data_IF_086118100875
#
_entry.id   IF_086118100875
#
_cell.length_a   1.000
_cell.length_b   1.000
_cell.length_c   1.000
_cell.angle_alpha   90.00
_cell.angle_beta   90.00
_cell.angle_gamma   90.00
#
_symmetry.space_group_name_H-M   'P 1'
#
loop_
_entity.id
_entity.type
_entity.pdbx_description
1 polymer ?
#
# COMPACT_ATOMS: atom_id res chain seq x y z
N UNK A 1 22.25 -4.05 2.08
CA UNK A 1 21.06 -4.37 2.36
C UNK A 1 21.27 -5.92 1.42
N UNK A 2 20.46 -7.39 2.44
CA UNK A 2 20.41 -8.01 1.16
C UNK A 2 19.52 -7.98 -0.01
N UNK A 3 20.01 -7.73 -0.93
CA UNK A 3 18.55 -7.58 -2.22
C UNK A 3 17.67 -9.02 -2.15
N UNK A 4 16.37 -8.59 -2.34
CA UNK A 4 15.58 -9.12 -2.53
C UNK A 4 14.48 -9.38 -3.86
N UNK A 5 15.04 -10.26 -4.87
CA UNK A 5 14.46 -9.57 -6.44
C UNK A 5 12.99 -9.46 -6.53
N UNK A 6 12.43 -10.54 -5.82
CA UNK A 6 10.62 -10.58 -6.07
C UNK A 6 10.35 -9.02 -4.95
N UNK A 7 10.98 -8.26 -4.29
CA UNK A 7 10.38 -7.22 -3.56
C UNK A 7 9.98 -5.90 -4.02
N UNK A 8 11.24 -5.77 -4.94
CA UNK A 8 10.49 -4.54 -6.28
C UNK A 8 9.48 -5.23 -7.22
N UNK A 9 9.22 -6.58 -7.67
CA UNK A 9 8.18 -6.55 -8.40
C UNK A 9 6.63 -7.04 -7.59
N UNK A 10 6.64 -7.40 -6.55
CA UNK A 10 5.30 -7.16 -5.69
C UNK A 10 5.49 -6.10 -5.32
N UNK A 11 6.33 -5.02 -5.03
CA UNK A 11 5.76 -3.36 -4.55
C UNK A 11 5.21 -2.71 -6.19
N UNK A 12 5.87 -3.38 -7.08
CA UNK A 12 5.12 -3.19 -8.53
C UNK A 12 3.73 -3.39 -8.66
N UNK A 13 3.58 -4.94 -8.31
CA UNK A 13 2.05 -4.89 -7.99
C UNK A 13 0.92 -4.74 -7.02
N UNK A 14 1.79 -4.24 -6.12
CA UNK A 14 0.81 -3.50 -5.42
C UNK A 14 0.58 -1.99 -5.42
N UNK A 15 1.23 -1.19 -6.22
CA UNK A 15 1.17 0.23 -6.64
C UNK A 15 0.60 -0.12 -8.04
N UNK A 16 0.36 -0.89 -8.57
CA UNK A 16 -0.66 -1.09 -9.50
C UNK A 16 -1.73 -1.20 -9.13
N UNK A 17 -2.03 -2.35 -7.84
CA UNK A 17 -3.50 -2.14 -7.57
C UNK A 17 -4.02 -1.37 -6.85
N UNK A 18 -3.43 -0.57 -6.35
CA UNK A 18 -3.66 0.79 -5.17
C UNK A 18 -3.92 2.02 -6.66
N UNK A 19 -3.35 1.71 -7.60
CA UNK A 19 -3.55 3.36 -8.50
C UNK A 19 -5.32 2.50 -9.24
N UNK A 20 -5.41 0.99 -9.43
CA UNK A 20 -6.37 0.82 -9.88
C UNK A 20 -7.86 0.96 -9.10
N UNK A 21 -7.37 0.68 -8.01
CA UNK A 21 -8.63 1.12 -6.80
C UNK A 21 -8.51 2.71 -7.14
N UNK A 22 -8.01 3.69 -6.89
CA UNK A 22 -7.91 5.22 -7.07
C UNK A 22 -8.36 5.80 -8.71
N UNK A 23 -8.30 5.37 -9.71
CA UNK A 23 -8.92 5.16 -10.72
C UNK A 23 -10.39 4.90 -10.87
N UNK A 24 -10.77 3.82 -10.31
CA UNK A 24 -11.99 3.76 -10.34
C UNK A 24 -12.47 4.14 -9.37
N UNK A 25 -12.40 4.14 -8.49
CA UNK A 25 -12.86 5.10 -7.46
C UNK A 25 -13.40 6.64 -7.85
N UNK A 26 -12.91 7.03 -9.15
CA UNK A 26 -13.58 8.36 -9.29
C UNK A 26 -14.60 8.17 -9.74
N UNK A 27 -15.08 7.14 -9.86
CA UNK A 27 -16.31 6.40 -10.78
C UNK A 27 -18.06 6.25 -9.72
N UNK A 28 -17.63 6.39 -8.79
CA UNK A 28 -18.33 6.69 -7.67
C UNK A 28 -19.65 7.49 -7.86
N UNK A 29 -20.71 6.82 -8.02
CA UNK A 29 -21.78 7.68 -7.75
C UNK A 29 -22.31 8.17 -6.18
N UNK A 30 -23.26 8.99 -6.10
CA UNK A 30 -23.63 9.68 -4.74
C UNK A 30 -24.34 8.30 -3.87
N UNK A 31 -24.66 7.54 -4.18
CA UNK A 31 -25.12 5.97 -3.51
C UNK A 31 -23.84 4.94 -3.10
N UNK A 32 -22.86 5.57 -3.80
CA UNK A 32 -21.41 5.11 -3.42
C UNK A 32 -20.80 3.81 -3.78
N UNK A 33 -21.65 3.71 -5.23
CA UNK A 33 -21.86 2.57 -6.10
C UNK A 33 -21.26 2.99 -7.35
N UNK A 34 -20.37 2.25 -8.18
CA UNK A 34 -19.57 1.63 -9.59
C UNK A 34 -20.58 1.05 -10.53
N UNK A 35 -21.16 1.94 -11.32
CA UNK A 35 -22.21 1.78 -12.05
C UNK A 35 -21.99 0.57 -12.63
N UNK A 36 -21.08 0.61 -13.63
CA UNK A 36 -20.20 -0.33 -14.27
C UNK A 36 -19.70 -2.03 -13.32
N UNK A 37 -20.11 -3.10 -13.80
CA UNK A 37 -19.94 -3.90 -12.80
C UNK A 37 -18.33 -4.79 -12.80
N UNK A 38 -18.36 -4.44 -14.03
CA UNK A 38 -16.23 -4.93 -14.58
C UNK A 38 -15.68 -4.02 -13.70
N UNK A 39 -15.69 -3.08 -13.93
CA UNK A 39 -15.06 -1.97 -13.11
C UNK A 39 -15.27 -2.29 -11.59
N UNK A 40 -16.21 -2.21 -10.69
CA UNK A 40 -16.53 -2.69 -9.45
C UNK A 40 -15.62 -3.73 -9.35
N UNK A 41 -15.28 -5.22 -9.85
CA UNK A 41 -15.12 -6.18 -9.89
C UNK A 41 -13.32 -5.56 -9.52
N UNK A 42 -12.90 -4.71 -10.76
CA UNK A 42 -11.72 -3.90 -10.55
C UNK A 42 -11.17 -3.88 -9.67
N UNK A 43 -12.24 -2.49 -9.03
CA UNK A 43 -12.07 -1.52 -7.53
C UNK A 43 -12.10 -2.62 -6.50
N UNK A 44 -12.48 -4.14 -6.44
CA UNK A 44 -12.55 -4.51 -5.27
C UNK A 44 -11.32 -5.94 -5.24
N UNK A 45 -10.99 -6.32 -6.62
CA UNK A 45 -9.53 -7.27 -6.33
C UNK A 45 -8.81 -6.65 -6.29
N UNK A 46 -8.36 -5.48 -6.63
CA UNK A 46 -7.71 -4.34 -5.83
C UNK A 46 -7.22 -3.73 -4.68
N UNK A 47 -8.22 -3.84 -3.87
CA UNK A 47 -8.29 -3.93 -3.08
C UNK A 47 -7.16 -5.06 -1.92
N UNK A 48 -6.73 -6.29 -2.53
CA UNK A 48 -5.48 -6.57 -2.04
C UNK A 48 -4.14 -6.18 -2.18
N UNK A 49 -4.23 -4.76 -3.02
CA UNK A 49 -3.00 -4.30 -2.66
C UNK A 49 -2.78 -3.51 -1.04
N UNK A 50 -3.21 -2.71 -0.63
CA UNK A 50 -2.91 -1.55 0.22
C UNK A 50 -2.44 -2.73 1.40
N UNK A 51 -3.10 -4.28 2.10
CA UNK A 51 -2.72 -5.10 2.56
C UNK A 51 -1.45 -5.56 2.36
N UNK A 52 -1.07 -5.79 0.81
CA UNK A 52 0.13 -6.33 0.53
C UNK A 52 1.36 -5.38 0.70
N UNK A 53 1.19 -3.46 0.45
CA UNK A 53 1.61 -2.63 0.78
C UNK A 53 2.19 -3.08 2.36
N UNK A 54 1.76 -3.29 3.23
CA UNK A 54 1.91 -3.20 4.65
C UNK A 54 2.48 -4.13 5.05
N UNK A 55 1.95 -5.49 4.57
CA UNK A 55 3.33 -6.90 4.64
C UNK A 55 4.85 -6.24 4.10
N UNK A 56 4.68 -5.60 2.90
CA UNK A 56 5.83 -5.34 2.39
C UNK A 56 7.08 -4.43 3.27
N UNK A 57 5.99 -3.32 3.82
CA UNK A 57 6.20 -2.66 4.16
C UNK A 57 7.25 -2.44 5.95
N UNK A 58 6.26 -4.03 6.53
CA UNK A 58 7.03 -4.30 7.22
C UNK A 58 8.16 -5.17 7.23
N UNK A 59 8.23 -5.99 6.05
CA UNK A 59 9.09 -6.92 5.77
C UNK A 59 10.06 -6.04 5.90
N UNK A 60 10.45 -4.70 4.87
CA UNK A 60 11.36 -3.60 4.65
C UNK A 60 12.23 -3.11 5.67
N UNK A 61 11.44 -3.18 6.58
CA UNK A 61 11.71 -2.39 8.11
C UNK A 61 12.77 -3.55 8.72
N UNK A 62 12.46 -4.31 8.94
CA UNK A 62 12.64 -5.49 9.41
C UNK A 62 13.74 -6.93 9.10
N UNK A 63 14.04 -6.53 7.90
CA UNK A 63 14.99 -6.32 6.96
C UNK A 63 16.17 -5.77 7.03
N UNK A 64 16.28 -4.46 7.29
CA UNK A 64 16.95 -3.31 7.89
C UNK A 64 17.69 -3.64 8.58
N UNK A 65 17.40 -4.39 9.92
CA UNK A 65 17.80 -4.15 11.12
C UNK A 65 18.11 -5.72 11.01
N UNK A 66 17.98 -6.80 10.46
CA UNK A 66 19.05 -8.34 10.66
C UNK A 66 20.51 -8.52 10.27
N UNK A 67 21.19 -7.50 9.39
CA UNK A 67 22.20 -7.11 9.44
C UNK A 67 23.00 -5.99 9.83
N UNK A 68 22.21 -5.06 10.55
CA UNK A 68 22.87 -3.87 11.54
C UNK A 68 22.55 -4.09 12.63
N UNK A 69 23.27 -3.34 13.98
CA UNK A 69 22.90 -3.11 15.17
C UNK A 69 21.81 -2.21 15.03
N UNK A 70 20.58 -2.30 15.71
CA UNK A 70 19.13 -1.53 15.90
C UNK A 70 19.72 -0.33 16.97
N UNK A 71 20.08 1.00 16.16
CA UNK A 71 20.54 2.37 16.82
C UNK A 71 19.17 3.01 16.61
N UNK A 72 18.40 3.39 17.57
CA UNK A 72 17.11 4.09 17.81
C UNK A 72 16.88 5.75 17.26
N UNK A 73 18.12 6.52 17.51
CA UNK A 73 18.32 7.53 17.12
C UNK A 73 18.74 7.66 15.59
N UNK A 74 19.28 6.54 14.74
CA UNK A 74 19.93 6.95 13.79
C UNK A 74 18.38 6.14 12.85
N UNK A 75 17.67 5.33 13.72
CA UNK A 75 16.66 4.75 13.08
C UNK A 75 15.48 5.67 12.98
N UNK A 76 14.76 6.64 13.91
CA UNK A 76 14.22 7.66 13.61
C UNK A 76 14.63 8.59 12.72
N UNK A 77 15.61 8.95 13.25
CA UNK A 77 16.08 9.81 12.08
C UNK A 77 15.69 10.03 10.58
N UNK A 78 16.22 9.07 10.30
CA UNK A 78 16.13 8.06 9.10
C UNK A 78 14.97 7.75 8.39
N UNK A 79 13.85 7.68 9.35
CA UNK A 79 12.34 7.18 9.23
C UNK A 79 11.70 8.84 8.67
N UNK A 80 11.46 9.41 10.14
CA UNK A 80 11.35 10.99 9.76
C UNK A 80 11.53 11.78 8.53
N UNK A 81 13.38 11.77 8.41
CA UNK A 81 13.35 12.54 7.03
C UNK A 81 12.83 11.83 5.45
N UNK A 82 12.34 10.86 5.70
CA UNK A 82 12.37 9.70 4.09
C UNK A 82 10.95 9.54 4.05
N UNK A 83 9.72 10.08 5.18
CA UNK A 83 8.63 9.51 5.37
C UNK A 83 7.97 10.69 5.72
N UNK A 84 7.79 11.31 6.99
CA UNK A 84 7.15 12.28 7.47
C UNK A 84 7.27 13.89 6.23
N UNK A 85 9.02 13.90 5.92
CA UNK A 85 8.53 14.64 5.42
C UNK A 85 8.33 14.90 4.08
N UNK A 86 8.26 14.23 3.34
CA UNK A 86 7.63 13.95 2.15
C UNK A 86 5.87 14.10 2.00
N UNK A 87 5.17 13.28 3.28
CA UNK A 87 4.03 13.61 3.75
C UNK A 87 3.52 14.93 4.32
N UNK A 88 4.23 15.45 5.03
CA UNK A 88 3.65 16.53 5.14
C UNK A 88 4.29 17.80 4.02
N UNK A 89 4.80 17.60 2.77
CA UNK A 89 4.96 18.42 1.80
C UNK A 89 3.69 17.56 0.59
N UNK A 90 3.24 16.23 0.52
CA UNK A 90 2.07 16.15 -0.08
C UNK A 90 1.02 16.42 0.44
N UNK A 91 0.60 16.32 1.62
CA UNK A 91 -0.56 16.77 2.00
C UNK A 91 -0.55 18.32 2.55
N UNK A 92 0.39 19.08 2.36
CA UNK A 92 0.32 20.58 1.56
C UNK A 92 -0.16 20.56 0.98
N UNK A 93 0.62 19.92 -0.16
CA UNK A 93 0.26 20.13 -2.07
C UNK A 93 -1.28 19.84 -2.07
N UNK A 94 -1.78 18.66 -1.63
CA UNK A 94 -3.24 18.25 -1.86
C UNK A 94 -4.11 19.29 -1.36
N UNK A 95 -4.34 20.12 -0.29
CA UNK A 95 -4.36 20.87 0.81
C UNK A 95 -4.64 22.36 -0.54
N UNK A 96 -3.39 22.56 -1.39
CA UNK A 96 -3.34 23.53 -1.78
C UNK A 96 -3.89 23.31 -3.39
N UNK A 97 -3.89 22.22 -3.93
CA UNK A 97 -4.40 21.46 -4.79
C UNK A 97 -6.01 21.65 -4.87
N UNK A 98 -6.72 21.35 -3.93
CA UNK A 98 -8.18 20.69 -3.79
C UNK A 98 -9.23 22.12 -3.87
N UNK A 99 -8.16 23.60 -3.13
CA UNK A 99 -8.64 24.70 -2.69
C UNK A 99 -8.76 25.24 -4.12
N UNK A 100 -7.91 25.30 -5.09
CA UNK A 100 -7.51 25.68 -6.25
C UNK A 100 -8.45 25.21 -7.95
N UNK A 101 -8.42 23.61 -7.48
CA UNK A 101 -9.06 23.07 -8.61
C UNK A 101 -10.52 22.21 -8.45
N UNK A 102 -10.43 22.14 -7.26
CA UNK A 102 -12.20 21.70 -7.02
C UNK A 102 -12.93 22.44 -6.10
N UNK A 103 -14.12 22.52 -6.30
CA UNK A 103 -15.08 23.88 -5.71
C UNK A 103 -15.82 22.88 -4.71
N UNK A 104 -15.46 21.67 -4.21
CA UNK A 104 -15.35 21.12 -2.82
C UNK A 104 -14.82 21.02 -2.23
N UNK A 105 -15.42 22.31 -1.18
CA UNK A 105 -14.65 22.89 0.08
C UNK A 105 -14.75 21.35 0.35
N UNK A 106 -13.17 21.16 1.20
CA UNK A 106 -13.44 20.45 3.05
C UNK A 106 -14.75 21.02 3.97
N UNK A 107 -15.20 20.27 4.52
CA UNK A 107 -16.40 20.31 5.42
C UNK A 107 -15.74 21.88 6.42
N UNK A 108 -16.67 22.82 5.67
CA UNK A 108 -16.84 24.07 6.36
C UNK A 108 -15.71 24.21 7.94
N UNK A 109 -14.95 24.72 7.98
CA UNK A 109 -14.72 25.33 9.51
C UNK A 109 -13.81 23.40 10.15
N UNK A 110 -13.39 23.10 9.54
CA UNK A 110 -12.27 21.79 9.81
C UNK A 110 -11.14 22.40 9.99
N UNK A 111 -10.60 22.37 11.29
CA UNK A 111 -9.01 23.18 11.33
C UNK A 111 -7.69 22.05 10.36
N UNK A 112 -6.78 22.48 9.54
CA UNK A 112 -6.49 22.39 8.93
C UNK A 112 -5.46 21.29 9.41
N UNK A 113 -4.95 21.37 10.47
CA UNK A 113 -4.14 20.34 11.33
C UNK A 113 -5.19 18.96 11.19
N UNK A 114 -6.36 18.85 10.99
CA UNK A 114 -7.14 17.56 10.91
C UNK A 114 -6.10 16.54 10.07
N UNK A 115 -6.20 17.50 8.71
CA UNK A 115 -5.69 17.15 7.69
C UNK A 115 -4.34 16.05 7.93
N UNK A 116 -3.42 16.78 8.30
CA UNK A 116 -2.07 16.28 8.89
C UNK A 116 -2.32 14.79 9.84
N UNK A 117 -3.28 15.21 10.91
CA UNK A 117 -3.30 14.10 12.20
C UNK A 117 -4.56 12.55 11.80
N UNK A 118 -5.03 13.34 10.34
CA UNK A 118 -5.63 11.91 10.13
C UNK A 118 -5.62 11.28 8.59
N UNK A 119 -4.58 12.49 8.15
CA UNK A 119 -4.20 11.62 6.82
C UNK A 119 -5.75 12.01 5.85
N UNK A 120 -6.22 13.03 5.68
CA UNK A 120 -7.69 13.25 5.66
C UNK A 120 -7.16 14.02 4.22
N UNK A 121 -6.28 14.73 4.10
CA UNK A 121 -6.04 15.39 2.46
C UNK A 121 -6.08 15.02 1.01
N UNK A 122 -5.99 13.83 1.21
CA UNK A 122 -6.47 13.05 -0.13
C UNK A 122 -6.70 11.82 0.48
N UNK A 123 -7.32 10.86 -0.43
CA UNK A 123 -7.99 9.46 0.52
C UNK A 123 -6.96 8.13 0.45
N UNK A 124 -6.03 8.81 -0.16
CA UNK A 124 -4.72 7.26 0.07
C UNK A 124 -3.82 7.79 0.92
N UNK A 125 -3.38 8.86 1.31
CA UNK A 125 -2.55 9.39 2.07
C UNK A 125 -2.64 8.81 3.81
N UNK A 126 -3.58 8.73 4.26
CA UNK A 126 -4.01 7.95 5.43
C UNK A 126 -2.83 6.73 5.25
N UNK A 127 -2.76 5.65 4.16
CA UNK A 127 -1.78 4.79 4.99
C UNK A 127 -0.04 5.22 5.08
N UNK A 128 0.15 6.60 4.84
CA UNK A 128 1.70 6.47 5.55
C UNK A 128 1.43 6.93 6.69
N UNK A 129 0.55 7.33 7.52
CA UNK A 129 0.00 7.47 8.79
C UNK A 129 0.21 5.94 9.41
N UNK A 130 -0.58 4.86 8.72
CA UNK A 130 -0.50 3.82 9.34
C UNK A 130 0.92 3.06 9.25
N UNK A 131 2.16 3.37 8.10
CA UNK A 131 3.59 3.34 8.41
C UNK A 131 4.27 4.03 9.54
N UNK A 132 4.19 5.03 9.61
CA UNK A 132 4.28 5.71 10.81
C UNK A 132 4.24 5.14 12.00
N UNK A 133 3.04 4.46 12.34
CA UNK A 133 2.94 3.61 13.61
C UNK A 133 3.38 2.11 13.46
N UNK A 134 3.73 1.78 11.81
CA UNK A 134 4.60 0.49 11.77
C UNK A 134 6.10 1.14 12.60
N UNK A 135 6.35 2.07 12.30
CA UNK A 135 7.73 2.60 12.83
C UNK A 135 7.31 3.18 14.14
N UNK A 136 6.52 3.11 14.73
CA UNK A 136 6.55 3.75 16.53
C UNK A 136 6.85 2.00 17.11
N UNK A 137 5.65 1.31 16.42
CA UNK A 137 5.63 0.04 16.90
C UNK A 137 7.16 -0.76 17.05
N UNK A 138 7.63 -1.12 15.65
CA UNK A 138 8.64 -1.39 15.59
C UNK A 138 9.67 -1.76 16.43
N UNK A 139 9.85 -0.51 17.36
CA UNK A 139 11.43 -0.95 18.04
C UNK A 139 11.20 -1.30 18.93
N UNK A 140 9.44 -2.01 19.61
CA UNK A 140 9.11 -2.95 20.32
C UNK A 140 9.14 -4.39 20.35
N UNK A 141 8.98 -4.75 19.00
CA UNK A 141 8.70 -5.95 18.16
C UNK A 141 10.43 -6.47 17.16
N UNK A 142 10.91 -5.77 16.89
CA UNK A 142 12.16 -5.62 15.92
C UNK A 142 13.08 -7.07 16.49
N UNK A 143 12.86 -7.73 18.28
CA UNK A 143 13.65 -8.39 18.79
C UNK A 143 13.16 -9.90 18.73
N UNK A 144 11.85 -9.66 18.26
CA UNK A 144 10.78 -11.05 18.26
C UNK A 144 11.73 -12.27 17.81
N UNK A 145 12.39 -13.12 18.36
CA UNK A 145 13.08 -14.35 17.69
C UNK A 145 12.01 -14.84 16.89
N UNK A 146 12.22 -16.10 16.04
CA UNK A 146 12.19 -17.14 15.29
C UNK A 146 11.83 -18.00 16.23
N UNK A 147 10.90 -18.77 16.05
CA UNK A 147 10.09 -19.74 16.55
C UNK A 147 8.66 -19.17 17.31
N UNK A 148 8.41 -20.08 18.62
CA UNK A 148 7.23 -19.66 19.65
C UNK A 148 7.43 -17.75 19.53
N UNK A 149 7.94 -17.37 19.56
CA UNK A 149 7.41 -15.65 20.03
C UNK A 149 7.21 -15.23 18.79
N UNK A 150 7.55 -15.47 17.81
CA UNK A 150 6.99 -14.63 16.36
C UNK A 150 5.55 -15.27 15.79
N UNK A 151 5.66 -16.00 16.20
CA UNK A 151 4.26 -17.06 15.87
C UNK A 151 3.52 -17.24 16.97
N UNK A 152 3.19 -16.58 17.94
CA UNK A 152 2.59 -16.10 19.00
C UNK A 152 2.26 -14.49 19.14
N UNK A 153 3.17 -13.47 19.00
CA UNK A 153 2.94 -12.55 18.28
C UNK A 153 2.31 -12.36 17.05
N UNK A 154 2.21 -13.16 15.33
CA UNK A 154 1.64 -13.15 14.33
C UNK A 154 0.21 -13.84 14.80
N UNK A 155 -0.18 -14.44 15.63
CA UNK A 155 -0.86 -15.25 15.80
C UNK A 155 -2.31 -14.02 16.69
N UNK A 156 -1.90 -13.86 17.93
CA UNK A 156 -2.13 -12.29 19.01
C UNK A 156 -2.43 -11.62 17.82
N UNK A 157 -1.85 -10.94 17.07
CA UNK A 157 -1.73 -9.17 16.08
C UNK A 157 -2.82 -9.97 15.54
N UNK A 158 -3.05 -11.11 14.75
CA UNK A 158 -4.30 -11.55 13.86
C UNK A 158 -5.42 -11.98 14.88
N UNK A 159 -5.71 -12.08 15.93
CA UNK A 159 -6.53 -11.98 16.83
C UNK A 159 -7.01 -10.63 16.56
N UNK A 160 -6.68 -9.44 17.47
CA UNK A 160 -6.26 -8.46 17.76
C UNK A 160 -7.10 -8.03 16.55
N UNK A 161 -6.61 -7.80 15.54
CA UNK A 161 -6.67 -7.41 14.24
C UNK A 161 -8.53 -7.86 13.38
N UNK A 162 -8.36 -8.72 13.74
CA UNK A 162 -9.89 -9.68 13.41
C UNK A 162 -10.84 -9.19 14.23
N UNK A 163 -10.98 -9.17 15.98
CA UNK A 163 -11.61 -8.65 17.01
C UNK A 163 -12.01 -7.00 16.76
N UNK A 164 -10.90 -6.09 16.44
CA UNK A 164 -11.30 -4.98 16.08
C UNK A 164 -12.01 -4.55 14.52
N UNK A 165 -11.32 -5.33 13.47
CA UNK A 165 -12.69 -5.62 12.25
C UNK A 165 -13.73 -5.51 12.76
N UNK A 166 -14.78 -6.71 13.64
CA UNK A 166 -15.35 -6.79 13.80
C UNK A 166 -16.39 -6.37 14.95
N UNK A 167 -15.58 -5.57 15.57
CA UNK A 167 -16.28 -5.32 16.67
C UNK A 167 -15.74 -3.80 17.48
N UNK A 168 -14.58 -3.31 17.18
CA UNK A 168 -14.01 -1.95 17.77
C UNK A 168 -13.48 -0.83 16.67
N UNK A 169 -14.11 -0.98 15.23
CA UNK A 169 -14.12 0.07 14.17
C UNK A 169 -14.59 0.87 13.82
N UNK A 170 -15.24 2.14 14.41
CA UNK A 170 -16.30 2.63 14.09
C UNK A 170 -17.08 2.80 15.22
N UNK A 171 -16.87 2.11 16.50
CA UNK A 171 -17.72 1.90 17.54
C UNK A 171 -17.09 2.26 19.01
N UNK A 172 -16.10 2.36 18.64
CA UNK A 172 -15.21 3.26 20.42
C UNK A 172 -15.62 4.71 19.98
N UNK A 173 -15.84 5.23 21.55
CA UNK A 173 -16.05 6.64 22.17
C UNK A 173 -14.70 6.78 22.89
N UNK A 174 -14.31 7.90 22.43
CA UNK A 174 -13.29 8.67 23.59
C UNK A 174 -13.58 9.88 23.54
N UNK A 175 -13.39 10.60 24.66
CA UNK A 175 -13.67 11.86 25.54
C UNK A 175 -12.86 12.76 24.35
N UNK A 176 -11.58 12.86 23.89
CA UNK A 176 -11.19 13.49 22.96
C UNK A 176 -12.08 13.59 21.18
N UNK A 177 -12.62 13.86 20.57
CA UNK A 177 -12.96 14.28 19.47
C UNK A 177 -12.25 13.35 18.45
N UNK A 178 -10.44 14.37 18.66
CA UNK A 178 -9.70 13.94 17.68
C UNK A 178 -9.01 12.36 17.93
N UNK A 179 -8.72 11.91 19.23
CA UNK A 179 -8.56 10.69 19.15
C UNK A 179 -9.50 9.96 19.05
N UNK A 180 -10.84 9.81 18.71
CA UNK A 180 -12.03 9.31 18.92
C UNK A 180 -12.16 9.08 16.83
N UNK A 181 -11.80 10.15 16.63
CA UNK A 181 -11.47 10.18 15.48
C UNK A 181 -10.75 9.28 14.31
N UNK A 182 -9.38 9.55 14.85
CA UNK A 182 -8.09 9.05 14.86
C UNK A 182 -8.34 7.27 14.99
N UNK A 183 -8.64 6.99 15.99
CA UNK A 183 -8.62 5.66 16.18
C UNK A 183 -10.15 4.54 15.47
N UNK A 184 -11.00 5.31 15.11
CA UNK A 184 -12.02 4.95 14.27
C UNK A 184 -11.77 5.30 12.85
N UNK A 185 -10.73 5.78 12.53
CA UNK A 185 -10.27 5.85 11.22
C UNK A 185 -9.63 4.20 10.42
N UNK A 186 -9.82 4.79 9.04
CA UNK A 186 -8.91 3.82 8.29
C UNK A 186 -7.24 3.91 8.20
N UNK A 187 -7.07 4.87 8.93
CA UNK A 187 -5.35 5.15 9.43
C UNK A 187 -4.76 4.20 10.97
N UNK A 188 -6.05 3.78 11.64
CA UNK A 188 -5.78 3.20 13.35
C UNK A 188 -5.00 1.82 12.46
N UNK A 189 -3.13 1.54 12.91
CA UNK A 189 -2.77 0.63 12.95
C UNK A 189 -3.81 -1.11 13.60
N UNK A 190 -4.43 -0.86 14.53
CA UNK A 190 -5.07 -2.38 14.77
C UNK A 190 -6.19 -3.11 13.48
N UNK A 191 -6.10 -2.25 12.42
CA UNK A 191 -6.61 -2.62 10.83
C UNK A 191 -5.36 -2.97 10.24
N UNK A 192 -4.69 -3.17 10.35
CA UNK A 192 -3.41 -3.44 9.18
C UNK A 192 -2.33 -4.35 10.38
N UNK A 193 -2.62 -4.56 11.88
CA UNK A 193 -1.53 -5.00 12.41
C UNK A 193 -1.03 -6.61 12.15
N UNK A 194 -1.92 -7.45 11.73
CA UNK A 194 -2.10 -9.15 11.44
C UNK A 194 -1.17 -8.93 10.24
N UNK A 195 -1.03 -8.06 9.21
CA UNK A 195 -0.33 -7.70 8.22
C UNK A 195 1.24 -7.55 8.67
N UNK A 196 0.92 -6.83 9.54
CA UNK A 196 2.33 -5.61 10.33
C UNK A 196 3.44 -7.32 10.52
N UNK A 197 3.02 -8.04 11.62
CA UNK A 197 3.35 -8.84 11.71
C UNK A 197 3.57 -10.49 10.50
N UNK A 198 2.92 -10.39 10.03
CA UNK A 198 3.33 -11.32 8.29
C UNK A 198 4.31 -10.63 7.86
N UNK A 199 4.70 -9.62 7.76
CA UNK A 199 5.68 -9.42 7.04
C UNK A 199 7.38 -8.81 7.79
N UNK A 200 7.18 -9.17 8.98
CA UNK A 200 7.87 -9.40 10.00
C UNK A 200 8.52 -11.05 9.84
N UNK A 201 7.03 -11.61 9.88
CA UNK A 201 7.33 -13.00 9.83
C UNK A 201 8.48 -13.46 8.47
N UNK A 202 7.73 -12.98 7.38
CA UNK A 202 7.90 -13.11 5.90
C UNK A 202 9.57 -12.66 5.66
N UNK A 203 9.77 -11.79 6.60
CA UNK A 203 11.66 -11.36 6.02
C UNK A 203 12.48 -11.95 7.19
N UNK A 204 11.89 -12.37 8.46
CA UNK A 204 12.70 -13.68 9.15
C UNK A 204 12.92 -14.99 8.44
N UNK A 205 11.50 -15.66 8.35
CA UNK A 205 11.32 -16.73 7.56
C UNK A 205 11.54 -16.41 6.06
N UNK A 206 12.30 -15.78 5.67
CA UNK A 206 12.36 -15.53 4.32
C UNK A 206 12.63 -16.40 3.27
N UNK A 207 13.77 -17.50 3.74
CA UNK A 207 14.14 -18.48 2.73
C UNK A 207 13.13 -19.70 3.19
N UNK A 208 12.62 -19.74 4.41
CA UNK A 208 11.79 -21.36 5.08
C UNK A 208 10.43 -20.85 4.19
N UNK A 209 9.67 -19.52 3.88
CA UNK A 209 8.70 -19.05 3.19
C UNK A 209 8.77 -19.46 1.90
N UNK A 210 9.82 -19.10 1.17
CA UNK A 210 9.98 -19.12 -0.24
C UNK A 210 10.37 -20.19 -0.80
N UNK A 211 11.01 -21.26 -0.23
CA UNK A 211 11.60 -23.09 0.04
C UNK A 211 10.21 -23.75 0.15
N UNK A 212 8.69 -23.43 0.94
CA UNK A 212 7.97 -24.07 1.13
C UNK A 212 6.87 -23.48 -0.32
N UNK A 213 6.87 -22.47 -0.41
CA UNK A 213 6.00 -21.64 -1.25
C UNK A 213 6.11 -22.24 -2.69
N UNK A 214 7.50 -22.13 -2.95
CA UNK A 214 8.06 -23.10 -4.24
C UNK A 214 8.02 -24.71 -4.55
N UNK A 215 8.08 -25.53 -3.37
CA UNK A 215 8.23 -26.68 -3.28
C UNK A 215 6.56 -27.01 -3.38
N UNK A 216 5.62 -26.29 -3.11
CA UNK A 216 4.24 -26.62 -2.94
C UNK A 216 3.39 -26.14 -4.02
N UNK A 217 3.91 -25.12 -4.94
CA UNK A 217 3.57 -24.47 -5.92
C UNK A 217 1.96 -24.80 -6.12
N UNK A 218 1.90 -25.87 -6.57
CA UNK A 218 0.70 -26.47 -6.89
C UNK A 218 -0.52 -26.18 -5.98
N UNK A 219 -0.39 -26.16 -4.47
CA UNK A 219 -1.15 -26.57 -3.61
C UNK A 219 -1.52 -24.54 -3.07
N UNK A 220 -0.67 -23.61 -3.87
CA UNK A 220 -0.79 -22.48 -3.50
C UNK A 220 -0.98 -22.03 -4.76
N UNK A 221 -1.24 -22.68 -5.71
CA UNK A 221 -2.17 -22.55 -6.76
C UNK A 221 -3.40 -22.40 -6.87
N UNK A 222 -3.62 -23.78 -6.36
CA UNK A 222 -5.24 -24.64 -6.11
C UNK A 222 -5.92 -23.36 -5.20
N UNK A 223 -5.27 -23.16 -4.14
CA UNK A 223 -5.67 -22.74 -3.15
C UNK A 223 -6.22 -21.64 -3.71
N UNK A 224 -5.06 -20.97 -4.12
CA UNK A 224 -5.22 -19.63 -4.92
C UNK A 224 -6.67 -19.09 -5.70
N UNK A 225 -6.58 -20.14 -6.62
CA UNK A 225 -7.49 -20.21 -7.55
C UNK A 225 -8.88 -20.07 -6.44
N UNK A 226 -9.24 -20.98 -5.62
CA UNK A 226 -10.47 -20.91 -4.42
C UNK A 226 -10.88 -19.92 -3.89
N UNK A 227 -9.43 -19.35 -3.50
CA UNK A 227 -9.72 -18.13 -3.24
C UNK A 227 -10.16 -17.03 -3.52
N UNK A 228 -10.06 -16.66 -4.78
CA UNK A 228 -9.85 -15.82 -6.08
C UNK A 228 -11.40 -16.24 -6.28
N UNK A 229 -12.18 -17.51 -6.60
CA UNK A 229 -13.31 -17.36 -6.58
C UNK A 229 -14.11 -17.31 -5.98
N UNK A 230 -13.83 -17.55 -4.51
CA UNK A 230 -14.44 -16.86 -3.44
C UNK A 230 -14.44 -15.26 -3.11
N UNK A 231 -13.54 -15.47 -3.78
CA UNK A 231 -13.58 -13.35 -3.61
C UNK A 231 -14.55 -12.50 -4.70
N UNK A 232 -14.40 -13.30 -5.54
CA UNK A 232 -15.52 -12.76 -7.01
C UNK A 232 -17.03 -12.78 -6.33
N UNK A 233 -17.33 -14.22 -5.66
CA UNK A 233 -18.50 -14.19 -5.01
C UNK A 233 -18.75 -13.33 -4.20
N UNK A 234 -18.02 -13.42 -3.20
CA UNK A 234 -18.44 -12.61 -2.22
C UNK A 234 -18.64 -11.00 -2.41
N UNK A 235 -18.09 -10.67 -3.69
CA UNK A 235 -17.90 -8.97 -4.08
C UNK A 235 -19.69 -9.28 -4.68
N UNK A 236 -20.11 -7.93 -3.51
CA UNK A 236 -21.24 -7.01 -3.41
C UNK A 236 -20.94 -5.85 -4.16
N UNK A 237 -21.14 -6.21 -5.49
CA UNK A 237 -21.36 -4.70 -6.20
C UNK A 237 -22.05 -3.86 -6.01
N UNK A 238 -23.58 -3.70 -4.94
CA UNK A 238 -24.18 -2.75 -4.08
C UNK A 238 -23.37 -1.85 -2.78
N UNK A 239 -22.19 -3.26 -2.20
CA UNK A 239 -22.12 -2.90 -1.00
C UNK A 239 -20.96 -2.86 -1.30
N UNK A 240 -19.98 -1.89 -1.50
CA UNK A 240 -18.40 -2.14 -1.84
C UNK A 240 -17.85 -1.79 -0.57
N UNK A 241 -17.06 -2.71 -0.08
CA UNK A 241 -15.61 -2.50 0.76
C UNK A 241 -14.26 -1.44 0.76
N UNK A 242 -14.18 -1.46 2.58
CA UNK A 242 -12.89 -0.98 1.88
C UNK A 242 -11.46 -2.55 2.09
N UNK A 243 -10.30 -1.87 2.27
CA UNK A 243 -9.15 -2.54 2.17
C UNK A 243 -8.57 -3.62 3.57
N UNK A 244 -9.56 -2.46 4.24
CA UNK A 244 -9.95 -3.05 5.79
C UNK A 244 -10.58 -3.64 5.82
N UNK A 245 -10.66 -5.48 5.73
CA UNK A 245 -11.76 -6.57 5.88
C UNK A 245 -10.80 -7.49 6.30
N UNK A 246 -11.83 -8.19 7.08
CA UNK A 246 -11.58 -9.17 7.58
C UNK A 246 -11.08 -10.72 6.51
N UNK A 247 -11.81 -11.12 5.75
CA UNK A 247 -11.18 -11.81 5.08
C UNK A 247 -9.72 -11.75 4.44
N UNK A 248 -9.05 -10.88 4.75
CA UNK A 248 -8.13 -10.27 3.70
C UNK A 248 -6.94 -10.97 4.81
N UNK A 249 -7.13 -11.19 6.08
CA UNK A 249 -6.66 -12.13 7.24
C UNK A 249 -6.20 -13.82 6.01
N UNK A 250 -7.40 -13.95 5.61
CA UNK A 250 -7.06 -15.76 4.61
C UNK A 250 -6.77 -15.03 3.40
N UNK A 251 -7.06 -13.94 2.76
CA UNK A 251 -6.73 -14.16 1.11
C UNK A 251 -4.96 -13.52 0.71
N UNK A 252 -4.50 -12.44 2.06
CA UNK A 252 -3.67 -11.85 1.90
C UNK A 252 -2.02 -12.79 2.24
N UNK A 253 -2.03 -14.03 3.01
CA UNK A 253 -1.08 -14.76 2.60
C UNK A 253 -0.89 -15.54 1.87
N UNK A 254 -2.06 -16.52 1.13
CA UNK A 254 -2.21 -16.74 -0.35
C UNK A 254 -1.64 -15.98 -0.90
N UNK A 255 -2.48 -15.04 -1.23
CA UNK A 255 -2.11 -13.96 -2.36
C UNK A 255 -0.08 -13.39 -2.62
N UNK A 256 0.46 -12.89 -1.20
CA UNK A 256 1.73 -13.05 -1.22
C UNK A 256 2.27 -14.30 -2.01
N UNK A 257 1.98 -15.20 -1.36
CA UNK A 257 2.74 -16.94 -1.78
C UNK A 257 2.55 -16.71 -3.73
N UNK A 258 0.86 -16.27 -3.91
CA UNK A 258 1.03 -16.69 -5.49
C UNK A 258 1.90 -15.26 -6.72
N UNK A 259 2.57 -13.96 -5.58
CA UNK A 259 2.94 -13.55 -5.69
C UNK A 259 5.00 -14.03 -5.56
N UNK A 260 5.07 -14.45 -5.16
CA UNK A 260 5.97 -15.29 -4.98
C UNK A 260 6.54 -16.00 -6.06
N UNK A 261 5.25 -17.25 -6.50
CA UNK A 261 5.38 -18.03 -7.61
C UNK A 261 5.41 -17.05 -8.85
N UNK A 262 4.16 -16.23 -8.85
CA UNK A 262 4.66 -15.02 -10.42
C UNK A 262 6.13 -14.69 -10.17
N UNK A 263 6.42 -14.42 -9.15
CA UNK A 263 8.21 -13.50 -9.74
C UNK A 263 8.81 -14.68 -9.56
N UNK A 264 8.88 -15.67 -9.72
CA UNK A 264 10.07 -16.98 -9.88
C UNK A 264 9.44 -17.02 -11.45
N UNK A 265 8.13 -17.22 -11.83
CA UNK A 265 7.93 -17.80 -13.41
C UNK A 265 8.61 -16.46 -14.11
N UNK A 266 8.63 -15.33 -13.81
CA UNK A 266 8.88 -13.82 -14.73
C UNK A 266 10.05 -13.40 -14.16
N UNK A 267 11.11 -13.88 -13.42
CA UNK A 267 12.54 -13.46 -13.27
C UNK A 267 13.27 -13.69 -14.28
N UNK A 268 12.51 -14.58 -15.32
CA UNK A 268 13.82 -15.02 -16.43
C UNK A 268 13.81 -13.71 -17.70
N UNK A 269 12.51 -13.21 -17.55
CA UNK A 269 12.05 -12.61 -18.73
C UNK A 269 12.49 -11.13 -18.19
N UNK A 270 13.49 -10.67 -19.25
CA UNK A 270 14.49 -9.65 -18.66
C UNK A 270 13.64 -8.27 -18.52
N UNK A 271 13.07 -7.97 -20.27
CA UNK A 271 12.38 -7.28 -20.02
C UNK A 271 11.20 -6.45 -18.51
N UNK A 272 10.52 -7.57 -18.65
CA UNK A 272 8.85 -7.63 -17.71
C UNK A 272 9.60 -7.41 -16.29
N UNK A 273 10.73 -8.04 -15.93
CA UNK A 273 11.44 -8.38 -14.78
C UNK A 273 11.95 -6.91 -14.52
N UNK A 274 12.50 -6.06 -15.67
CA UNK A 274 12.86 -4.67 -15.27
C UNK A 274 12.50 -3.64 -15.17
N UNK A 275 11.06 -3.69 -15.85
CA UNK A 275 9.54 -2.88 -15.90
C UNK A 275 9.34 -2.59 -14.80
N UNK A 276 8.99 -4.18 -14.08
CA UNK A 276 8.51 -4.62 -13.05
C UNK A 276 9.59 -4.24 -11.72
N UNK A 277 10.59 -3.94 -12.00
CA UNK A 277 11.69 -3.16 -10.79
C UNK A 277 11.39 -1.79 -10.91
N UNK A 278 11.60 -1.42 -11.98
CA UNK A 278 11.57 0.37 -12.23
C UNK A 278 10.15 0.81 -11.69
N UNK A 279 8.90 0.54 -11.52
CA UNK A 279 7.82 0.64 -10.67
C UNK A 279 7.93 0.27 -9.51
N UNK A 280 8.42 -0.89 -9.03
CA UNK A 280 8.32 -1.04 -7.59
C UNK A 280 9.19 -0.17 -6.77
N UNK A 281 10.43 0.02 -7.45
CA UNK A 281 11.48 0.84 -7.06
C UNK A 281 11.07 2.33 -6.59
N UNK A 282 9.94 2.73 -7.10
CA UNK A 282 9.21 3.97 -7.12
C UNK A 282 8.00 3.87 -6.61
N UNK A 283 7.84 2.99 -6.41
CA UNK A 283 6.51 2.73 -5.86
C UNK A 283 5.90 3.76 -4.81
N UNK A 284 6.46 4.38 -3.83
CA UNK A 284 6.32 5.23 -3.00
C UNK A 284 6.10 6.41 -3.27
N UNK A 285 7.43 7.29 -3.99
CA UNK A 285 6.74 8.18 -5.34
C UNK A 285 5.58 8.20 -6.09
N UNK A 286 5.12 6.95 -6.92
CA UNK A 286 4.01 6.68 -7.89
C UNK A 286 2.73 7.22 -7.02
N UNK A 287 2.64 6.17 -5.35
CA UNK A 287 1.90 6.07 -4.48
C UNK A 287 1.47 7.76 -3.74
N UNK A 288 2.75 8.42 -3.84
CA UNK A 288 2.48 10.04 -3.53
C UNK A 288 1.53 10.73 -4.59
N UNK A 289 1.88 10.62 -6.33
CA UNK A 289 1.74 11.18 -7.20
C UNK A 289 0.50 10.72 -7.84
N UNK A 290 0.11 9.60 -7.97
CA UNK A 290 -0.83 9.35 -8.90
C UNK A 290 -2.92 9.91 -8.84
N UNK A 291 -2.63 10.63 -7.69
CA UNK A 291 -3.99 10.90 -7.40
C UNK A 291 -3.44 12.16 -7.72
N UNK A 292 -2.68 12.86 -7.78
CA UNK A 292 -2.31 14.25 -8.57
C UNK A 292 -2.74 13.92 -9.82
N UNK A 293 -1.71 12.78 -10.44
CA UNK A 293 -2.43 12.86 -11.70
C UNK A 293 -3.83 12.57 -12.34
N UNK A 294 -4.41 12.02 -11.52
CA UNK A 294 -5.62 11.71 -11.75
C UNK A 294 -6.46 12.73 -11.87
N UNK A 295 -6.06 14.06 -10.72
CA UNK A 295 -6.70 14.88 -11.15
C UNK A 295 -6.86 16.01 -11.94
N UNK A 296 -5.24 15.69 -12.65
CA UNK A 296 -5.33 16.61 -13.58
C UNK A 296 -5.85 15.95 -14.76
N UNK A 297 -5.28 14.44 -15.11
CA UNK A 297 -6.18 14.32 -16.21
C UNK A 297 -7.55 14.44 -16.30
N UNK A 298 -8.48 14.12 -15.30
CA UNK A 298 -9.66 14.29 -15.34
C UNK A 298 -10.55 16.05 -15.88
N UNK A 299 -9.15 16.84 -15.78
CA UNK A 299 -9.78 18.26 -16.30
C UNK A 299 -9.55 18.55 -18.19
N UNK A 300 -8.57 17.76 -18.75
CA UNK A 300 -8.91 17.11 -19.77
C UNK A 300 -10.00 16.72 -20.42
N UNK A 301 -10.58 17.33 -21.54
CA UNK A 301 -11.34 17.34 -21.95
C UNK A 301 -12.12 15.75 -22.60
N UNK A 302 -11.68 14.89 -22.79
CA UNK A 302 -11.36 13.54 -23.27
C UNK A 302 -11.90 12.83 -21.81
N UNK A 303 -12.33 13.26 -21.09
CA UNK A 303 -12.65 12.71 -19.82
C UNK A 303 -14.43 11.66 -19.91
N UNK A 304 -14.82 11.14 -20.92
CA UNK A 304 -15.46 9.61 -21.39
C UNK A 304 -14.65 8.67 -21.35
N UNK A 305 -13.29 8.68 -21.23
CA UNK A 305 -12.16 7.61 -21.58
C UNK A 305 -12.15 6.80 -20.07
N UNK A 306 -12.90 7.33 -18.76
CA UNK A 306 -13.05 6.27 -17.82
C UNK A 306 -14.14 6.03 -17.51
N UNK A 307 -15.52 5.92 -18.09
CA UNK A 307 -16.63 5.83 -17.90
C UNK A 307 -16.78 4.48 -18.26
N UNK A 308 -16.13 3.61 -18.90
CA UNK A 308 -16.04 2.60 -20.06
C UNK A 308 -14.64 1.42 -19.43
N UNK A 309 -15.05 0.01 -19.47
CA UNK A 309 -13.99 -1.08 -19.34
C UNK A 309 -12.84 -0.73 -20.08
N UNK A 310 -12.97 -0.39 -21.65
CA UNK A 310 -12.32 -0.29 -22.92
C UNK A 310 -10.82 1.04 -22.18
N UNK A 311 -11.38 2.32 -22.45
CA UNK A 311 -10.64 3.76 -21.85
C UNK A 311 -10.56 3.28 -20.66
N UNK A 312 -10.96 2.83 -19.81
CA UNK A 312 -10.44 2.72 -18.48
C UNK A 312 -8.78 2.09 -18.61
N UNK A 313 -8.37 1.09 -19.37
CA UNK A 313 -7.39 0.78 -19.46
C UNK A 313 -6.09 1.50 -19.96
N UNK A 314 -6.52 2.31 -21.10
CA UNK A 314 -6.11 3.56 -21.37
C UNK A 314 -5.43 3.95 -20.73
N UNK A 315 -6.46 5.03 -19.59
CA UNK A 315 -6.56 5.98 -18.79
C UNK A 315 -5.44 5.00 -17.75
N UNK A 316 -5.59 3.75 -17.22
CA UNK A 316 -4.66 3.51 -16.15
C UNK A 316 -3.23 3.47 -16.88
N UNK A 317 -3.15 3.01 -17.71
CA UNK A 317 -1.78 2.89 -18.72
C UNK A 317 -1.69 4.33 -18.70
N UNK A 318 -1.72 5.40 -19.54
CA UNK A 318 -1.74 6.52 -18.90
C UNK A 318 -1.44 7.16 -17.69
N UNK A 319 -1.89 7.08 -17.04
CA UNK A 319 -1.55 7.11 -15.60
C UNK A 319 -0.65 6.88 -14.67
N UNK A 320 -0.45 5.21 -14.58
CA UNK A 320 0.94 4.44 -14.56
C UNK A 320 2.12 5.27 -15.12
N UNK A 321 2.01 5.84 -16.57
CA UNK A 321 3.41 5.86 -17.62
C UNK A 321 3.61 7.43 -16.45
N UNK A 322 2.66 8.19 -16.92
CA UNK A 322 2.72 9.46 -16.26
C UNK A 322 3.00 9.72 -15.07
N UNK A 323 2.92 8.52 -14.36
CA UNK A 323 3.04 8.53 -13.06
C UNK A 323 4.88 8.02 -12.76
N UNK A 324 4.99 7.24 -13.41
CA UNK A 324 6.45 6.52 -13.65
C UNK A 324 7.54 7.66 -13.98
N UNK A 325 7.00 8.81 -15.17
CA UNK A 325 8.09 9.44 -15.81
C UNK A 325 7.93 10.95 -14.92
N UNK A 326 6.97 10.95 -14.02
CA UNK A 326 7.01 12.73 -12.86
C UNK A 326 8.27 12.13 -12.19
N UNK A 327 8.22 10.19 -11.51
CA UNK A 327 9.20 10.24 -10.16
C UNK A 327 10.14 10.35 -11.13
N UNK A 328 11.00 9.81 -11.96
CA UNK A 328 11.23 9.32 -12.78
C UNK A 328 12.70 11.22 -12.90
N UNK A 329 11.47 12.16 -13.24
CA UNK A 329 11.57 13.35 -13.47
C UNK A 329 12.50 13.85 -12.20
N UNK A 330 11.41 13.71 -11.33
CA UNK A 330 11.75 14.47 -9.74
C UNK A 330 13.25 13.73 -9.39
N UNK A 331 13.55 12.71 -9.70
CA UNK A 331 14.32 11.61 -8.67
C UNK A 331 16.06 12.72 -9.66
N UNK A 332 15.70 13.30 -10.31
CA UNK A 332 17.08 14.68 -10.92
C UNK A 332 17.18 15.39 -10.34
N UNK A 333 16.37 16.20 -9.48
CA UNK A 333 16.57 17.38 -9.05
C UNK A 333 17.32 17.57 -7.40
N UNK A 334 17.58 18.48 -7.41
CA UNK A 334 18.80 18.30 -6.15
C UNK A 334 17.07 18.43 -4.92
N UNK A 335 17.86 17.33 -3.86
CA UNK A 335 16.68 17.33 -2.63
C UNK A 335 15.41 16.71 -2.76
N UNK A 336 15.39 15.55 -4.20
CA UNK A 336 14.61 14.70 -4.53
C UNK A 336 14.08 13.87 -3.54
N UNK A 337 15.05 13.63 -2.66
CA UNK A 337 14.38 12.34 -1.06
C UNK A 337 13.61 13.31 -0.10
N UNK A 338 13.17 14.55 -0.22
CA UNK A 338 12.38 15.13 0.67
C UNK A 338 10.68 15.20 -0.19
N UNK A 339 11.44 15.26 -1.64
CA UNK A 339 9.92 15.53 -2.18
C UNK A 339 9.26 13.80 -2.45
N UNK A 340 10.02 13.06 -2.78
CA UNK A 340 9.41 11.36 -2.73
C UNK A 340 10.97 10.53 -2.35
N UNK A 341 10.33 9.40 -1.61
CA UNK A 341 10.80 8.50 -1.42
C UNK A 341 12.06 7.60 -2.62
N UNK A 342 12.57 7.92 -2.68
CA UNK A 342 13.64 7.41 -3.91
C UNK A 342 14.67 6.22 -3.29
N UNK A 343 14.38 4.90 -3.78
CA UNK A 343 16.49 3.89 -3.52
C UNK A 343 17.64 5.02 -3.95
N UNK A 344 18.81 5.38 -3.64
CA UNK A 344 19.61 6.09 -3.49
C UNK A 344 19.92 5.63 -4.66
N UNK A 345 21.07 6.20 -5.68
CA UNK A 345 21.48 5.91 -6.78
C UNK A 345 22.84 4.98 -6.30
N UNK A 346 23.32 4.78 -5.71
CA UNK A 346 24.19 3.54 -5.43
C UNK A 346 23.63 2.43 -5.63
N UNK A 347 22.36 1.81 -5.28
CA UNK A 347 21.58 0.65 -5.00
C UNK A 347 21.16 0.25 -6.75
N UNK A 348 21.18 1.43 -7.52
CA UNK A 348 20.91 1.25 -9.04
C UNK A 348 22.06 0.70 -9.83
N UNK A 349 23.21 0.69 -9.60
CA UNK A 349 24.58 0.24 -10.34
C UNK A 349 25.02 -0.83 -9.88
N UNK A 350 24.75 -1.51 -8.67
CA UNK A 350 25.22 -2.69 -8.19
C UNK A 350 24.61 -4.26 -9.05
N UNK A 351 24.09 -3.72 -10.09
CA UNK A 351 23.29 -4.86 -11.51
C UNK A 351 24.52 -5.19 -12.81
N UNK A 352 25.48 -4.65 -11.83
CA UNK A 352 26.81 -5.17 -12.88
C UNK A 352 27.84 -6.26 -12.29
N UNK A 353 27.79 -6.56 -10.88
CA UNK A 353 28.53 -6.91 -10.83
C UNK A 353 28.16 -9.19 -10.28
#
# INVERSE_FOLDING_TARGET
>A
MKYYGEIPVIRAIATMLVLCIHLTAQLYNSNGVIVDPILSYFNQIARLGTPIFAVISAFLLTSSTLKREFELPYFIKSRFTKILIPYILWTTLYIILRMVLSNTYYPAGTPIIKYYLLGTAEIHLYFILVVIQFYVLFPFVHKLKKGAPLIIAYIIGTLINVLWLNYGSGTVTLHSEMLNTFVNSKAFILNWISFFFLGIGYAKYYKEINDIVLKYKIYFKIIGTLLFIDLIIKIDITNLYGSTNVANVVYIPIFLALLIIFYNHVKNHTLLTQTLTVIGNYSMGIYLTHVFIIMIYRQTPFVDIVNNPSTFVVSYIIVLCVSVLSIYLISKLPFSSFIVPIPSKRAIVNKKD
#
